data_IF_015406677559
#
_entry.id   IF_015406677559
#
_cell.length_a   1.000
_cell.length_b   1.000
_cell.length_c   1.000
_cell.angle_alpha   90.00
_cell.angle_beta   90.00
_cell.angle_gamma   90.00
#
_symmetry.space_group_name_H-M   'P 1'
#
loop_
_entity.id
_entity.type
_entity.pdbx_description
1 polymer ?
#
# COMPACT_ATOMS: atom_id res chain seq x y z
N UNK A 1 14.16 25.37 -1.95
CA UNK A 1 14.01 24.61 -3.14
C UNK A 1 12.71 24.64 -3.93
N UNK A 2 12.09 24.42 -4.91
CA UNK A 2 11.07 24.63 -4.93
C UNK A 2 10.03 23.19 -4.70
N UNK A 3 8.87 23.11 -4.68
CA UNK A 3 8.35 21.67 -4.45
C UNK A 3 8.65 20.70 -5.51
N UNK A 4 8.79 20.99 -6.82
CA UNK A 4 8.90 20.18 -8.01
C UNK A 4 10.29 18.98 -7.50
N UNK A 5 11.10 20.99 -7.01
CA UNK A 5 12.63 20.05 -7.16
C UNK A 5 12.93 18.93 -6.06
N UNK A 6 12.07 19.37 -4.95
CA UNK A 6 12.51 19.16 -3.46
C UNK A 6 12.06 17.38 -3.68
N UNK A 7 10.95 17.21 -4.48
CA UNK A 7 10.28 15.62 -5.00
C UNK A 7 10.79 15.15 -5.80
N UNK A 8 11.62 15.67 -7.31
CA UNK A 8 12.54 15.03 -7.80
C UNK A 8 13.43 14.24 -7.04
N UNK A 9 14.30 15.28 -6.13
CA UNK A 9 15.32 14.45 -5.54
C UNK A 9 15.20 13.22 -4.20
N UNK A 10 13.97 13.83 -4.17
CA UNK A 10 13.33 12.43 -3.45
C UNK A 10 13.09 11.32 -4.32
N UNK A 11 12.89 11.07 -4.95
CA UNK A 11 12.35 10.43 -6.14
C UNK A 11 14.10 9.76 -6.44
N UNK A 12 15.23 10.15 -6.74
CA UNK A 12 16.47 9.76 -7.04
C UNK A 12 16.87 9.10 -5.87
N UNK A 13 16.65 9.91 -4.81
CA UNK A 13 17.27 9.27 -3.09
C UNK A 13 16.27 7.43 -2.73
N UNK A 14 15.02 7.90 -3.28
CA UNK A 14 14.20 6.32 -2.80
C UNK A 14 14.65 5.28 -4.01
N UNK A 15 15.02 5.75 -5.45
CA UNK A 15 15.45 5.09 -6.31
C UNK A 15 16.80 4.59 -5.97
N UNK A 16 17.55 5.30 -5.06
CA UNK A 16 18.77 4.98 -5.30
C UNK A 16 19.11 3.75 -3.91
N UNK A 17 18.14 3.97 -2.91
CA UNK A 17 17.95 3.35 -1.61
C UNK A 17 17.71 1.94 -1.61
N UNK A 18 16.31 2.03 -2.86
CA UNK A 18 15.82 1.08 -3.13
C UNK A 18 16.32 -0.06 -4.32
N UNK A 19 17.39 0.07 -4.46
CA UNK A 19 18.30 -0.66 -5.84
C UNK A 19 18.60 -1.79 -5.43
N UNK A 20 18.05 -3.45 -5.71
CA UNK A 20 18.04 -4.13 -5.21
C UNK A 20 17.06 -5.13 -4.37
N UNK A 21 16.21 -3.99 -3.67
CA UNK A 21 14.65 -4.29 -3.34
C UNK A 21 13.93 -5.36 -3.40
N UNK A 22 13.35 -6.70 -2.97
CA UNK A 22 12.63 -7.96 -3.39
C UNK A 22 11.20 -7.27 -4.35
N UNK A 23 11.09 -8.01 -4.95
CA UNK A 23 9.85 -7.76 -5.95
C UNK A 23 8.38 -7.40 -5.93
N UNK A 24 8.40 -7.32 -4.20
CA UNK A 24 7.12 -6.52 -3.84
C UNK A 24 7.05 -4.86 -3.49
N UNK A 25 8.32 -4.71 -3.41
CA UNK A 25 8.52 -3.19 -2.22
C UNK A 25 9.43 -2.52 -3.34
N UNK A 26 9.47 -2.77 -4.36
CA UNK A 26 10.30 -2.28 -5.54
C UNK A 26 9.99 -0.64 -5.74
N UNK A 27 10.94 -0.12 -6.74
CA UNK A 27 10.62 1.14 -6.76
C UNK A 27 9.37 1.32 -7.26
N UNK A 28 9.09 0.60 -7.99
CA UNK A 28 7.67 0.82 -9.16
C UNK A 28 6.55 0.57 -7.86
N UNK A 29 6.08 -0.39 -6.93
CA UNK A 29 5.54 0.04 -6.05
C UNK A 29 5.14 1.28 -5.55
N UNK A 30 6.32 2.00 -4.86
CA UNK A 30 6.29 3.28 -4.57
C UNK A 30 5.83 4.17 -5.84
N UNK A 31 6.44 4.06 -6.82
CA UNK A 31 5.84 4.85 -7.84
C UNK A 31 4.47 4.99 -8.36
N UNK A 32 4.00 3.91 -8.70
CA UNK A 32 2.35 3.75 -8.37
C UNK A 32 1.92 3.97 -6.99
N UNK A 33 1.52 3.93 -5.76
CA UNK A 33 1.36 4.84 -4.51
C UNK A 33 1.61 5.88 -4.80
N UNK A 34 3.33 6.63 -5.37
CA UNK A 34 2.96 8.04 -5.36
C UNK A 34 2.09 8.89 -6.19
N UNK A 35 1.93 8.27 -7.68
CA UNK A 35 0.89 8.13 -8.37
C UNK A 35 -0.40 8.29 -8.35
N UNK A 36 -0.97 7.13 -7.77
CA UNK A 36 -2.59 7.03 -6.85
C UNK A 36 -2.39 8.58 -5.64
N UNK A 37 -1.28 8.79 -4.93
CA UNK A 37 -1.38 10.28 -4.01
C UNK A 37 -1.79 11.13 -5.14
N UNK A 38 -1.17 11.30 -5.69
CA UNK A 38 -1.03 13.03 -6.35
C UNK A 38 -2.72 12.65 -7.21
N UNK A 39 -3.30 11.99 -7.83
CA UNK A 39 -4.37 11.51 -8.07
C UNK A 39 -5.69 12.12 -7.21
N UNK A 40 -5.00 11.33 -5.95
CA UNK A 40 -6.27 11.86 -4.77
C UNK A 40 -6.13 13.08 -4.54
N UNK A 41 -5.48 13.53 -4.53
CA UNK A 41 -4.73 15.10 -3.72
C UNK A 41 -5.46 16.03 -4.71
N UNK A 42 -5.48 16.25 -6.02
CA UNK A 42 -6.44 16.79 -7.60
C UNK A 42 -7.93 16.79 -6.51
N UNK A 43 -8.22 16.02 -5.44
CA UNK A 43 -9.88 16.42 -5.22
C UNK A 43 -10.30 16.31 -3.60
N UNK A 44 -8.92 16.55 -3.24
CA UNK A 44 -8.56 16.37 -1.75
C UNK A 44 -8.23 17.90 -1.23
N UNK A 45 -8.57 18.34 -0.10
CA UNK A 45 -7.78 19.71 0.75
C UNK A 45 -7.00 19.17 1.29
N UNK A 46 -5.43 19.53 1.01
CA UNK A 46 -4.34 18.56 1.50
C UNK A 46 -3.04 19.13 1.13
N UNK A 47 -2.29 19.11 1.74
CA UNK A 47 -0.73 19.54 1.25
C UNK A 47 0.10 18.66 0.72
N UNK A 48 0.10 18.88 -0.81
CA UNK A 48 0.59 17.93 -1.86
C UNK A 48 1.91 17.89 -1.55
N UNK A 49 2.77 18.67 -0.83
CA UNK A 49 4.23 18.62 -0.62
C UNK A 49 4.17 17.44 0.12
N UNK A 50 3.76 17.38 1.32
CA UNK A 50 3.93 16.22 2.35
C UNK A 50 2.84 14.93 2.16
N UNK A 51 1.85 15.12 1.50
CA UNK A 51 1.47 13.79 0.68
C UNK A 51 2.44 12.69 -0.28
N UNK A 52 3.10 13.75 -1.19
CA UNK A 52 4.49 13.55 -2.42
C UNK A 52 5.40 12.87 -1.17
N UNK A 53 5.60 13.50 -0.27
CA UNK A 53 6.85 12.80 0.21
C UNK A 53 6.53 11.91 1.49
N UNK A 54 5.13 11.77 2.01
CA UNK A 54 4.71 10.60 2.70
C UNK A 54 4.99 9.31 1.83
N UNK A 55 4.38 9.75 0.48
CA UNK A 55 4.14 8.45 -0.07
C UNK A 55 5.34 8.10 -1.05
N UNK A 56 6.11 9.25 -0.94
CA UNK A 56 7.47 8.50 -2.00
C UNK A 56 8.43 8.20 -0.35
N UNK A 57 8.28 8.04 0.72
CA UNK A 57 8.87 7.54 2.08
C UNK A 57 8.92 6.29 2.44
N UNK A 58 7.15 6.36 2.61
CA UNK A 58 6.37 5.40 3.78
C UNK A 58 7.13 3.78 3.77
N UNK A 59 7.57 3.60 2.64
CA UNK A 59 8.43 1.96 2.86
C UNK A 59 9.98 2.52 2.28
N UNK A 60 10.69 3.39 2.82
CA UNK A 60 11.61 3.06 2.23
C UNK A 60 13.00 2.67 3.04
N UNK A 61 12.48 1.75 4.62
CA UNK A 61 12.65 1.11 5.10
C UNK A 61 11.94 0.07 5.94
N UNK A 62 11.26 -0.74 4.81
CA UNK A 62 10.47 -1.73 5.45
C UNK A 62 11.04 -2.90 6.60
N UNK A 63 10.56 -2.69 7.48
CA UNK A 63 10.84 -3.40 9.26
C UNK A 63 11.24 -5.11 9.13
N UNK A 64 10.67 -5.40 7.57
CA UNK A 64 11.11 -7.29 7.02
C UNK A 64 12.22 -7.27 7.22
N UNK A 65 13.06 -6.07 6.87
CA UNK A 65 14.75 -6.03 6.57
C UNK A 65 15.54 -5.81 7.59
N UNK A 66 15.07 -5.05 8.69
CA UNK A 66 15.38 -4.50 9.66
C UNK A 66 15.06 -5.17 10.96
N UNK A 67 14.84 -6.93 10.99
CA UNK A 67 14.84 -7.46 12.02
C UNK A 67 13.56 -6.87 12.88
N UNK A 68 12.31 -6.59 11.86
CA UNK A 68 11.17 -6.12 12.66
C UNK A 68 11.10 -4.19 13.29
N UNK A 69 12.69 -3.95 13.19
CA UNK A 69 12.87 -2.44 13.45
C UNK A 69 11.62 -1.19 12.79
N UNK A 70 10.73 -1.01 13.04
CA UNK A 70 9.67 0.08 12.79
C UNK A 70 9.97 0.73 12.31
N UNK A 71 11.02 1.88 13.53
CA UNK A 71 11.76 3.04 13.38
C UNK A 71 12.61 3.33 12.54
N UNK A 72 13.20 2.39 11.78
CA UNK A 72 14.55 2.71 10.47
C UNK A 72 13.80 3.42 9.69
N UNK A 73 13.26 3.33 9.10
CA UNK A 73 11.79 4.08 8.05
C UNK A 73 11.71 5.81 8.58
N UNK A 74 11.27 6.16 9.80
CA UNK A 74 11.10 7.44 10.35
C UNK A 74 12.36 7.74 10.49
N UNK A 75 13.47 7.57 10.69
CA UNK A 75 14.46 7.89 10.99
C UNK A 75 15.40 8.37 9.52
N UNK A 76 15.54 7.13 8.70
CA UNK A 76 15.83 7.36 7.47
C UNK A 76 15.42 9.32 6.57
N UNK A 77 13.96 9.05 6.70
CA UNK A 77 13.26 9.83 6.24
C UNK A 77 13.48 11.48 6.67
N UNK A 78 13.89 11.25 8.13
CA UNK A 78 13.81 12.29 8.70
C UNK A 78 15.52 12.99 8.47
N UNK A 79 16.43 12.02 8.40
CA UNK A 79 17.56 12.27 8.40
C UNK A 79 17.68 13.23 6.76
N UNK A 80 17.01 12.42 6.12
CA UNK A 80 17.02 12.92 4.46
C UNK A 80 16.26 14.36 4.24
N UNK A 81 15.26 14.32 5.15
CA UNK A 81 14.43 15.57 4.93
C UNK A 81 14.94 17.20 5.85
N UNK A 82 15.55 16.74 6.70
CA UNK A 82 16.96 17.52 7.49
C UNK A 82 17.92 18.17 5.92
N UNK A 83 18.72 17.65 5.11
CA UNK A 83 19.43 17.79 4.29
C UNK A 83 19.02 18.37 3.13
N UNK A 84 17.23 18.38 3.07
CA UNK A 84 16.87 19.36 2.42
C UNK A 84 16.48 20.60 3.00
N UNK A 85 17.13 21.08 3.43
CA UNK A 85 16.64 22.27 4.58
C UNK A 85 14.87 22.51 4.58
N UNK A 86 14.06 21.44 4.68
CA UNK A 86 13.12 21.73 5.10
C UNK A 86 12.54 22.19 5.94
N UNK A 87 11.12 23.03 6.43
CA UNK A 87 10.78 23.37 7.62
C UNK A 87 10.18 22.25 8.43
N UNK A 88 10.46 22.18 9.81
CA UNK A 88 10.27 21.01 10.65
C UNK A 88 9.14 20.38 11.02
N UNK A 89 7.74 21.42 10.64
CA UNK A 89 6.63 21.17 10.66
C UNK A 89 6.08 20.34 9.77
N UNK A 90 6.55 20.08 8.42
CA UNK A 90 6.58 19.34 7.32
C UNK A 90 7.43 18.38 7.34
N UNK A 91 8.52 18.30 8.13
CA UNK A 91 9.75 17.00 8.47
C UNK A 91 8.67 16.20 9.50
N UNK A 92 8.11 16.47 10.48
CA UNK A 92 7.28 16.05 11.52
C UNK A 92 6.19 15.23 11.07
N UNK A 93 5.69 16.36 10.06
CA UNK A 93 3.88 15.62 9.54
C UNK A 93 4.67 14.28 8.97
N UNK A 94 5.42 14.41 7.69
CA UNK A 94 6.26 13.21 6.73
C UNK A 94 5.90 11.95 7.81
N UNK A 95 6.86 12.25 8.72
CA UNK A 95 7.41 11.54 9.61
C UNK A 95 6.20 10.75 10.70
N UNK A 96 5.75 11.36 10.90
CA UNK A 96 4.67 11.07 11.74
C UNK A 96 3.36 10.05 10.48
N UNK A 97 3.57 10.71 8.93
CA UNK A 97 2.82 9.49 8.26
C UNK A 97 3.35 8.70 7.81
N UNK A 98 4.58 8.48 8.07
CA UNK A 98 5.32 6.47 7.56
C UNK A 98 5.21 5.79 8.97
N UNK A 99 5.07 6.36 10.30
CA UNK A 99 5.28 6.12 11.02
C UNK A 99 3.60 5.15 11.48
N UNK A 100 2.28 5.74 10.85
CA UNK A 100 1.03 5.08 11.26
C UNK A 100 0.39 4.95 9.68
N UNK A 101 1.20 4.68 8.51
CA UNK A 101 0.98 4.13 7.17
C UNK A 101 0.38 2.56 7.47
N UNK A 102 1.56 1.94 7.85
CA UNK A 102 1.03 0.75 8.13
C UNK A 102 0.14 0.18 8.82
N UNK A 103 -0.82 -0.24 8.47
CA UNK A 103 -2.25 -0.70 8.91
C UNK A 103 -1.77 -1.77 10.21
N UNK A 104 -1.42 -1.65 11.42
CA UNK A 104 -1.58 -2.14 12.70
C UNK A 104 -2.75 -3.02 13.08
N UNK A 105 -2.75 -4.07 12.10
CA UNK A 105 -4.27 -4.86 11.90
C UNK A 105 -4.61 -5.32 13.22
N UNK A 106 -5.76 -5.13 13.98
CA UNK A 106 -6.33 -5.63 15.43
C UNK A 106 -7.43 -4.26 15.55
N UNK A 107 -7.73 -4.52 16.87
CA UNK A 107 -8.68 -2.87 17.12
C UNK A 107 -7.40 -2.25 17.79
N UNK A 108 -7.03 -1.86 17.76
CA UNK A 108 -5.67 -0.71 18.00
C UNK A 108 -5.59 0.82 17.70
N UNK A 109 -5.83 1.58 18.10
CA UNK A 109 -6.54 2.90 18.11
C UNK A 109 -5.40 3.41 17.32
N UNK A 110 -5.83 4.42 15.68
CA UNK A 110 -4.36 5.13 15.04
C UNK A 110 -3.82 6.39 16.34
N UNK A 111 -3.19 6.45 16.57
CA UNK A 111 -2.54 7.68 17.21
C UNK A 111 -2.30 8.97 16.58
N UNK A 112 -2.23 8.57 15.27
CA UNK A 112 -2.13 9.87 14.52
C UNK A 112 -3.17 10.38 13.31
N UNK A 113 -3.96 10.83 12.75
CA UNK A 113 -4.82 11.27 11.73
C UNK A 113 -4.37 12.51 11.29
N UNK A 114 -4.01 12.25 9.85
CA UNK A 114 -4.42 13.58 8.82
C UNK A 114 -4.89 13.99 7.68
N UNK A 115 -5.76 14.48 7.23
CA UNK A 115 -6.14 14.60 5.76
C UNK A 115 -4.81 13.78 4.50
N UNK A 116 -3.73 14.38 4.94
CA UNK A 116 -2.36 13.61 4.32
C UNK A 116 -2.43 12.58 4.31
N UNK A 117 -1.99 12.10 5.48
CA UNK A 117 -2.12 10.16 6.15
C UNK A 117 -3.08 9.63 5.46
N UNK A 118 -4.34 10.23 5.49
CA UNK A 118 -5.77 9.43 4.89
C UNK A 118 -5.24 9.05 3.10
N UNK A 119 -4.85 10.51 2.26
CA UNK A 119 -4.51 10.10 1.39
C UNK A 119 -3.67 9.13 0.86
N UNK A 120 -2.07 9.19 1.80
CA UNK A 120 -1.11 7.79 1.56
C UNK A 120 -1.68 6.81 1.30
N UNK A 121 -2.41 6.78 3.31
CA UNK A 121 -2.90 5.36 2.96
C UNK A 121 -3.83 4.79 2.13
N UNK A 122 -4.83 5.59 1.69
CA UNK A 122 -5.78 5.32 0.38
C UNK A 122 -4.90 5.13 -1.09
N UNK A 123 -3.36 5.57 -1.34
CA UNK A 123 -3.40 5.79 -2.65
C UNK A 123 -2.22 3.50 -2.21
N UNK A 124 -2.00 3.89 -1.12
CA UNK A 124 -1.28 2.32 -0.94
C UNK A 124 -2.24 1.21 -1.12
N UNK A 125 -3.19 1.38 -0.53
CA UNK A 125 -4.43 0.80 -0.50
C UNK A 125 -5.12 0.26 -1.96
N UNK A 126 -5.43 1.37 -2.53
CA UNK A 126 -5.40 0.87 -4.23
C UNK A 126 -4.13 0.43 -4.51
N UNK A 127 -3.36 0.36 -4.29
CA UNK A 127 -2.41 -0.45 -5.52
C UNK A 127 -2.07 -1.80 -5.05
N UNK A 128 -2.98 -2.52 -3.93
CA UNK A 128 -3.41 -3.89 -3.74
C UNK A 128 -4.62 -4.21 -4.21
N UNK A 129 -5.42 -3.30 -5.30
CA UNK A 129 -6.30 -3.45 -5.73
C UNK A 129 -6.89 -3.90 -7.42
N UNK A 130 -7.45 -4.22 -7.91
CA UNK A 130 -7.74 -3.87 -9.16
C UNK A 130 -6.64 -4.81 -10.34
N UNK A 131 -6.26 -4.47 -11.51
CA UNK A 131 -5.36 -5.49 -12.16
C UNK A 131 -4.26 -5.60 -11.44
N UNK A 132 -3.57 -4.64 -11.05
CA UNK A 132 -2.04 -4.60 -10.90
C UNK A 132 -2.48 -5.32 -9.18
N UNK A 133 -3.66 -5.39 -8.35
CA UNK A 133 -3.85 -6.50 -7.25
C UNK A 133 -3.64 -6.96 -7.59
N UNK A 134 -4.69 -7.56 -8.61
CA UNK A 134 -4.52 -9.21 -9.43
C UNK A 134 -2.88 -9.91 -9.02
N UNK A 135 -2.40 -9.22 -10.40
CA UNK A 135 -1.06 -9.55 -10.76
C UNK A 135 -0.54 -9.85 -9.48
N UNK A 136 -0.23 -8.77 -8.52
CA UNK A 136 0.85 -8.64 -6.89
C UNK A 136 0.09 -10.08 -6.17
N UNK A 137 -1.25 -10.15 -6.19
CA UNK A 137 -1.81 -11.51 -5.33
C UNK A 137 -1.24 -12.54 -5.77
N UNK A 138 -1.52 -12.94 -7.27
CA UNK A 138 -0.98 -14.20 -7.81
C UNK A 138 0.96 -14.40 -7.80
N UNK A 139 1.49 -13.38 -8.09
CA UNK A 139 3.16 -13.02 -8.28
C UNK A 139 3.28 -13.90 -6.31
N UNK A 140 2.83 -13.11 -5.43
CA UNK A 140 3.07 -13.57 -4.13
C UNK A 140 2.25 -14.55 -3.59
N UNK A 141 1.67 -15.45 -3.76
CA UNK A 141 0.71 -16.97 -3.94
C UNK A 141 2.02 -17.72 -4.80
N UNK A 142 2.24 -17.78 -5.85
CA UNK A 142 3.23 -18.33 -6.15
C UNK A 142 5.13 -18.48 -5.58
N UNK A 143 4.98 -17.08 -5.28
CA UNK A 143 6.55 -17.18 -4.30
C UNK A 143 6.44 -17.94 -3.01
N UNK A 144 5.32 -17.87 -2.24
CA UNK A 144 4.63 -18.50 -1.37
C UNK A 144 4.65 -20.06 -1.41
N UNK A 145 4.87 -20.43 -2.50
CA UNK A 145 3.85 -21.63 -3.11
C UNK A 145 2.93 -21.86 -2.48
N UNK A 146 1.86 -21.26 -2.52
CA UNK A 146 0.66 -21.30 -2.52
C UNK A 146 -0.55 -22.16 -3.77
N UNK A 147 -1.69 -23.06 -3.45
CA UNK A 147 -2.06 -23.24 -4.84
C UNK A 147 -3.08 -22.06 -5.20
N UNK A 148 -3.33 -22.17 -5.95
CA UNK A 148 -4.49 -21.01 -7.01
C UNK A 148 -5.14 -20.98 -6.36
N UNK A 149 -6.13 -22.13 -6.16
CA UNK A 149 -7.67 -22.20 -5.88
C UNK A 149 -7.61 -23.71 -5.32
N UNK A 150 -8.55 -24.03 -4.40
CA UNK A 150 -9.16 -25.12 -4.18
C UNK A 150 -10.62 -25.43 -3.31
N UNK A 151 -11.24 -25.73 -3.82
CA UNK A 151 -12.93 -25.47 -3.71
C UNK A 151 -13.30 -26.07 -2.42
N UNK A 152 -12.72 -27.05 -1.79
CA UNK A 152 -13.18 -27.42 -0.29
C UNK A 152 -12.54 -26.42 0.33
N UNK A 153 -11.54 -25.53 0.29
CA UNK A 153 -10.90 -24.96 1.18
C UNK A 153 -11.81 -23.36 1.63
N UNK A 154 -12.63 -23.09 1.83
CA UNK A 154 -13.32 -21.46 2.12
C UNK A 154 -12.36 -20.66 2.66
N UNK A 155 -13.02 -19.29 1.88
CA UNK A 155 -11.90 -18.32 2.92
C UNK A 155 -12.57 -18.05 4.07
N UNK A 156 -11.89 -17.49 4.95
CA UNK A 156 -11.74 -17.45 6.27
C UNK A 156 -11.52 -15.75 6.52
N UNK A 157 -13.08 -14.98 7.47
CA UNK A 157 -13.36 -13.81 7.11
C UNK A 157 -12.79 -13.21 8.36
N UNK A 158 -12.68 -14.06 9.15
CA UNK A 158 -12.76 -13.98 11.05
C UNK A 158 -11.18 -14.16 11.27
N UNK A 159 -10.06 -14.74 10.63
CA UNK A 159 -8.80 -14.48 11.42
C UNK A 159 -8.42 -13.52 12.04
N UNK A 160 -7.73 -13.60 12.96
CA UNK A 160 -6.54 -12.61 13.93
C UNK A 160 -5.39 -12.49 12.61
N UNK A 161 -5.04 -11.27 13.46
CA UNK A 161 -3.60 -10.89 12.60
C UNK A 161 -2.51 -11.93 12.10
N UNK A 162 -2.40 -12.67 13.55
CA UNK A 162 -1.43 -13.84 13.38
C UNK A 162 -1.55 -14.76 13.08
N UNK A 163 -3.05 -15.42 12.55
CA UNK A 163 -3.42 -16.93 12.03
C UNK A 163 -3.33 -16.15 10.51
N UNK A 164 -3.47 -15.01 10.19
CA UNK A 164 -3.79 -14.21 8.83
C UNK A 164 -2.13 -14.12 7.80
N UNK A 165 -1.16 -13.68 9.30
CA UNK A 165 0.62 -14.01 8.60
C UNK A 165 1.05 -15.33 8.41
N UNK A 166 0.48 -16.15 9.07
CA UNK A 166 0.42 -18.07 8.74
C UNK A 166 0.04 -18.81 7.99
N UNK A 167 -1.42 -17.69 7.46
CA UNK A 167 -1.56 -18.68 6.42
C UNK A 167 -1.41 -18.77 5.32
N UNK A 168 -1.65 -20.44 5.10
CA UNK A 168 -1.60 -21.14 3.59
C UNK A 168 -2.39 -21.09 2.89
N UNK A 169 -3.68 -20.32 3.17
CA UNK A 169 -4.97 -20.33 2.17
C UNK A 169 -4.87 -20.13 0.72
N UNK A 170 -5.23 -20.69 -0.31
CA UNK A 170 -5.66 -20.75 -1.55
C UNK A 170 -5.63 -19.30 -2.15
N UNK A 171 -4.54 -18.67 -2.59
CA UNK A 171 -4.53 -17.30 -3.70
C UNK A 171 -5.59 -17.08 -3.82
N UNK A 172 -6.49 -17.27 -4.39
CA UNK A 172 -8.15 -17.23 -4.70
C UNK A 172 -8.87 -16.14 -3.45
N UNK A 173 -8.44 -16.90 -2.13
CA UNK A 173 -9.14 -16.72 -0.59
C UNK A 173 -8.79 -15.73 -0.20
N UNK A 174 -7.59 -14.88 -0.34
CA UNK A 174 -6.97 -13.83 -0.25
C UNK A 174 -7.66 -12.78 -0.71
N UNK A 175 -8.37 -12.84 -2.16
CA UNK A 175 -9.89 -12.07 -2.55
C UNK A 175 -10.43 -11.60 -1.61
N UNK A 176 -11.13 -12.47 -0.87
CA UNK A 176 -12.35 -11.97 -0.05
C UNK A 176 -11.67 -12.10 1.54
N UNK A 177 -10.59 -12.66 1.90
CA UNK A 177 -10.15 -12.24 2.96
C UNK A 177 -9.42 -11.39 3.40
N UNK A 178 -9.05 -10.24 2.27
CA UNK A 178 -8.76 -9.08 2.24
C UNK A 178 -8.75 -8.26 1.12
N UNK A 179 -8.63 -8.81 -0.26
CA UNK A 179 -8.61 -7.31 -1.38
C UNK A 179 -9.56 -6.75 -1.82
N UNK A 180 -10.92 -7.27 -1.50
CA UNK A 180 -12.17 -6.97 -1.54
C UNK A 180 -13.28 -6.54 -0.51
N UNK A 181 -12.22 -6.44 0.67
CA UNK A 181 -12.81 -5.55 1.54
C UNK A 181 -12.01 -3.80 1.48
N UNK A 182 -10.71 -4.00 1.11
CA UNK A 182 -10.21 -2.70 0.96
C UNK A 182 -11.54 -1.60 0.49
N UNK A 183 -12.22 -1.72 -0.51
CA UNK A 183 -12.99 -0.65 -0.91
C UNK A 183 -13.52 -0.12 -0.20
N UNK A 184 -14.00 -0.81 0.94
CA UNK A 184 -14.97 -0.16 2.29
C UNK A 184 -14.14 0.80 3.63
N UNK A 185 -12.64 0.45 3.07
CA UNK A 185 -11.71 0.83 3.98
C UNK A 185 -10.54 1.88 3.30
N UNK A 186 -11.34 2.60 2.84
CA UNK A 186 -10.83 3.43 1.88
C UNK A 186 -10.77 5.32 3.01
N UNK A 187 -10.40 6.07 3.24
CA UNK A 187 -10.88 6.92 4.17
C UNK A 187 -10.96 8.21 3.27
N UNK A 188 -10.26 8.80 2.44
CA UNK A 188 -10.81 10.04 1.16
C UNK A 188 -12.31 9.29 0.37
N UNK A 189 -12.78 10.53 0.06
CA UNK A 189 -13.87 10.30 -1.26
C UNK A 189 -13.72 10.06 -2.52
N UNK A 190 -12.53 10.74 -3.35
CA UNK A 190 -11.55 9.92 -4.19
C UNK A 190 -11.54 8.55 -4.06
N UNK A 191 -10.39 8.57 -3.40
CA UNK A 191 -9.55 7.03 -2.87
C UNK A 191 -11.44 6.03 -2.74
N UNK A 192 -12.42 6.21 -2.37
CA UNK A 192 -13.62 4.95 -2.39
C UNK A 192 -14.04 5.14 -3.88
N UNK A 193 -14.21 6.45 -4.41
CA UNK A 193 -14.67 6.42 -5.75
C UNK A 193 -13.55 5.56 -6.84
N UNK A 194 -12.23 5.93 -7.00
CA UNK A 194 -11.23 5.07 -7.19
C UNK A 194 -10.87 3.41 -7.06
N UNK A 195 -11.41 2.97 -5.88
CA UNK A 195 -11.79 1.65 -5.67
C UNK A 195 -12.71 1.20 -5.83
N UNK A 196 -14.07 1.94 -5.94
CA UNK A 196 -15.23 0.80 -6.52
C UNK A 196 -14.70 0.57 -7.95
N UNK A 197 -14.41 0.97 -8.94
CA UNK A 197 -13.90 0.22 -10.02
C UNK A 197 -13.12 -0.43 -9.95
N UNK A 198 -11.43 -0.43 -9.63
CA UNK A 198 -11.16 -1.69 -9.12
C UNK A 198 -11.48 -2.47 -8.10
N UNK A 199 -12.44 -2.48 -7.59
CA UNK A 199 -13.23 -3.72 -6.78
C UNK A 199 -13.67 -4.61 -8.11
N UNK A 200 -14.68 -3.78 -8.78
CA UNK A 200 -15.84 -4.45 -9.65
C UNK A 200 -14.44 -4.78 -10.67
N UNK A 201 -13.30 -4.35 -11.36
CA UNK A 201 -12.20 -5.59 -11.66
C UNK A 201 -12.34 -6.51 -11.31
N UNK A 202 -11.79 -6.87 -10.00
CA UNK A 202 -11.58 -8.12 -9.29
C UNK A 202 -12.92 -9.17 -9.38
N UNK A 203 -14.18 -8.74 -9.14
CA UNK A 203 -15.22 -8.94 -9.18
C UNK A 203 -15.24 -9.58 -10.49
N UNK A 204 -15.58 -9.10 -11.90
CA UNK A 204 -15.37 -9.85 -12.83
C UNK A 204 -14.20 -10.67 -13.22
N UNK A 205 -13.11 -10.47 -12.75
CA UNK A 205 -11.49 -11.12 -13.04
C UNK A 205 -12.48 -12.89 -12.00
N UNK A 206 -12.89 -12.56 -11.02
CA UNK A 206 -13.13 -13.71 -10.18
C UNK A 206 -14.14 -14.94 -10.98
N UNK A 207 -15.38 -14.16 -11.19
CA UNK A 207 -16.07 -14.26 -12.33
C UNK A 207 -15.85 -15.37 -13.20
N UNK A 208 -15.50 -14.73 -14.11
CA UNK A 208 -14.18 -15.44 -14.49
C UNK A 208 -13.89 -16.44 -14.64
N UNK A 209 -12.84 -16.27 -13.91
CA UNK A 209 -11.37 -17.29 -12.93
C UNK A 209 -12.49 -18.80 -12.72
N UNK A 210 -13.61 -18.38 -12.31
CA UNK A 210 -14.83 -19.64 -11.73
C UNK A 210 -14.92 -20.10 -13.03
N UNK A 211 -15.70 -19.49 -14.06
CA UNK A 211 -16.40 -20.12 -15.10
C UNK A 211 -14.84 -21.13 -16.06
N UNK A 212 -13.85 -20.38 -16.06
CA UNK A 212 -13.01 -21.11 -16.64
C UNK A 212 -12.62 -22.53 -16.44
N UNK A 213 -12.50 -22.31 -14.88
CA UNK A 213 -12.38 -23.66 -13.82
C UNK A 213 -13.01 -24.50 -13.96
N UNK A 214 -14.14 -24.22 -14.24
CA UNK A 214 -15.44 -25.19 -14.52
C UNK A 214 -15.69 -25.43 -16.19
N UNK A 215 -14.46 -25.25 -17.03
CA UNK A 215 -14.92 -25.13 -18.26
C UNK A 215 -15.66 -24.32 -19.00
N UNK A 216 -16.44 -23.25 -18.51
CA UNK A 216 -17.45 -22.69 -18.74
C UNK A 216 -16.72 -20.89 -19.70
N UNK A 217 -17.70 -20.47 -20.52
CA UNK A 217 -17.40 -19.51 -21.12
C UNK A 217 -18.39 -18.60 -20.59
#
# INVERSE_FOLDING_TARGET
MKDDQIIAYTIDFVKDTLKGAEGGHDWFHIYRVYKNAQLISENEEVDTLVVSLGALLHDIADSKFHNGDETVGPRIAQEFLKQLDLENTIIDHVVKIIENISFKGGNVAQEFTSPELDVVQDADRLDAIGAVGIARCFNYGGFKNRALYDPEIKPNLSMTKEEYKKSTSPTINHFYEKLLLLKDRMNTKTGKALAIERHEFMRQFLEQFYKEWEGKS
#
